data_IF_597972135498
#
_entry.id   IF_597972135498
#
_cell.length_a   1.000
_cell.length_b   1.000
_cell.length_c   1.000
_cell.angle_alpha   90.00
_cell.angle_beta   90.00
_cell.angle_gamma   90.00
#
_symmetry.space_group_name_H-M   'P 1'
#
loop_
_entity.id
_entity.type
_entity.pdbx_description
1 polymer ?
#
# COMPACT_ATOMS: atom_id res chain seq x y z
N UNK A 1 -7.55 83.20 17.76
CA UNK A 1 -7.86 84.80 17.61
C UNK A 1 -8.72 85.25 16.75
N UNK A 2 -9.48 84.44 16.05
CA UNK A 2 -10.32 84.56 14.92
C UNK A 2 -12.01 84.85 15.63
N UNK A 3 -11.93 84.23 16.32
CA UNK A 3 -13.36 84.26 17.31
C UNK A 3 -14.04 86.33 17.54
N UNK A 4 -13.08 87.23 17.64
CA UNK A 4 -13.45 88.40 18.53
C UNK A 4 -13.49 89.45 17.32
N UNK A 5 -13.27 89.18 15.98
CA UNK A 5 -13.12 90.19 14.70
C UNK A 5 -14.28 90.28 14.29
N UNK A 6 -15.27 89.44 14.28
CA UNK A 6 -16.51 89.02 13.62
C UNK A 6 -17.68 90.03 14.45
N UNK A 7 -17.49 90.42 15.53
CA UNK A 7 -18.77 90.87 16.31
C UNK A 7 -19.32 92.69 16.31
N UNK A 8 -18.39 93.20 15.25
CA UNK A 8 -18.29 94.79 15.27
C UNK A 8 -18.61 95.42 13.79
N UNK A 9 -19.67 95.87 13.21
CA UNK A 9 -20.03 96.04 11.58
C UNK A 9 -20.70 95.11 10.42
N UNK A 10 -21.92 94.07 10.97
CA UNK A 10 -22.79 94.08 10.04
C UNK A 10 -24.42 94.36 11.03
N UNK A 11 -24.93 95.43 10.30
CA UNK A 11 -26.56 95.51 10.92
C UNK A 11 -27.30 94.19 11.09
N UNK A 12 -28.13 94.27 12.03
CA UNK A 12 -28.86 93.12 12.21
C UNK A 12 -30.38 92.87 11.24
N UNK A 13 -30.09 93.60 10.10
CA UNK A 13 -31.14 93.16 9.03
C UNK A 13 -30.39 92.36 7.64
N UNK A 14 -28.95 91.63 7.69
CA UNK A 14 -28.52 90.89 6.67
C UNK A 14 -28.33 89.44 7.38
N UNK A 15 -28.98 89.14 8.45
CA UNK A 15 -28.44 87.82 9.03
C UNK A 15 -29.20 86.87 8.84
N UNK A 16 -30.65 86.62 7.91
CA UNK A 16 -31.31 85.08 8.06
C UNK A 16 -30.85 84.36 6.40
N UNK A 17 -30.30 85.19 5.66
CA UNK A 17 -29.78 84.28 4.54
C UNK A 17 -28.42 83.75 4.87
N UNK A 18 -27.75 83.62 5.63
CA UNK A 18 -26.39 83.77 5.76
C UNK A 18 -26.69 82.21 7.03
N UNK A 19 -27.55 82.43 7.48
CA UNK A 19 -27.80 81.66 8.86
C UNK A 19 -28.61 80.31 8.35
N UNK A 20 -28.86 80.52 6.84
CA UNK A 20 -29.98 79.46 6.33
C UNK A 20 -29.20 78.92 5.15
N UNK A 21 -27.62 79.57 4.59
CA UNK A 21 -27.17 78.71 3.98
C UNK A 21 -25.91 78.30 4.64
N UNK A 22 -25.92 78.52 6.10
CA UNK A 22 -25.10 77.49 6.83
C UNK A 22 -25.97 75.99 6.90
N UNK A 23 -26.97 76.36 7.66
CA UNK A 23 -28.13 75.30 7.98
C UNK A 23 -28.45 74.47 6.48
N UNK A 24 -28.39 75.06 5.11
CA UNK A 24 -28.02 74.16 4.43
C UNK A 24 -27.11 73.54 3.98
N UNK A 25 -25.90 74.01 4.09
CA UNK A 25 -24.91 73.48 3.65
C UNK A 25 -24.84 72.38 4.86
N UNK A 26 -25.33 72.28 6.54
CA UNK A 26 -24.69 71.53 7.59
C UNK A 26 -25.84 70.66 6.91
N UNK A 27 -26.99 71.05 6.74
CA UNK A 27 -27.61 69.81 5.85
C UNK A 27 -27.23 68.78 4.88
N UNK A 28 -26.93 69.73 3.81
CA UNK A 28 -25.79 68.98 2.92
C UNK A 28 -24.98 68.52 2.92
N UNK A 29 -24.33 68.75 4.09
CA UNK A 29 -22.88 67.80 4.54
C UNK A 29 -23.18 66.86 5.95
N UNK A 30 -24.57 66.77 6.64
CA UNK A 30 -25.40 65.78 6.84
C UNK A 30 -25.93 65.02 5.72
N UNK A 31 -26.21 65.49 4.99
CA UNK A 31 -26.98 65.20 3.21
C UNK A 31 -28.46 64.93 3.69
N UNK A 32 -28.86 65.39 4.67
CA UNK A 32 -30.07 65.88 4.69
C UNK A 32 -30.91 66.52 3.41
N UNK A 33 -29.80 67.50 2.78
CA UNK A 33 -30.29 68.09 1.29
C UNK A 33 -29.48 67.91 0.00
N UNK A 34 -30.18 67.67 -0.67
CA UNK A 34 -29.69 67.40 -2.24
C UNK A 34 -28.41 68.93 -3.06
N UNK A 35 -28.66 69.84 -2.54
CA UNK A 35 -28.51 70.77 -3.03
C UNK A 35 -29.22 71.97 -2.22
N UNK A 36 -28.43 73.79 -2.18
CA UNK A 36 -29.05 74.52 -1.50
C UNK A 36 -30.48 74.44 -2.60
N UNK A 37 -31.38 74.81 -2.23
CA UNK A 37 -32.74 75.38 -2.26
C UNK A 37 -33.54 76.36 -1.86
N UNK A 38 -33.31 77.18 -1.27
CA UNK A 38 -33.66 78.34 -0.47
C UNK A 38 -32.85 79.67 -1.79
N UNK A 39 -33.73 80.65 -2.04
CA UNK A 39 -33.32 82.08 -3.13
C UNK A 39 -32.47 83.38 -1.56
N UNK A 40 -31.26 82.96 -2.09
CA UNK A 40 -31.03 84.15 -1.13
C UNK A 40 -30.29 85.32 -1.96
N UNK A 41 -30.88 86.65 -1.32
CA UNK A 41 -30.98 87.96 -2.21
C UNK A 41 -29.60 88.26 -2.44
N UNK A 42 -28.65 88.09 -1.95
CA UNK A 42 -27.51 88.78 -2.56
C UNK A 42 -26.23 87.64 -2.57
N UNK A 43 -27.05 86.55 -3.41
CA UNK A 43 -26.40 85.44 -3.75
C UNK A 43 -26.51 84.94 -5.28
N UNK A 44 -25.27 85.66 -6.26
CA UNK A 44 -26.02 85.44 -7.76
C UNK A 44 -26.07 84.20 -8.21
N UNK A 45 -27.35 83.74 -9.36
CA UNK A 45 -27.00 82.28 -9.47
C UNK A 45 -26.28 81.22 -9.67
N UNK A 46 -25.47 82.42 -10.21
CA UNK A 46 -24.08 81.60 -10.90
C UNK A 46 -22.83 81.18 -9.28
N UNK A 47 -23.34 81.47 -8.19
CA UNK A 47 -22.37 81.07 -7.02
C UNK A 47 -23.35 80.15 -6.56
N UNK A 48 -25.38 80.31 -6.64
CA UNK A 48 -25.84 79.00 -6.36
C UNK A 48 -25.74 77.81 -6.92
N UNK A 49 -25.38 78.02 -8.32
CA UNK A 49 -25.50 76.71 -9.15
C UNK A 49 -23.59 76.41 -8.90
N UNK A 50 -22.80 76.67 -8.56
CA UNK A 50 -21.47 76.38 -8.27
C UNK A 50 -21.73 75.57 -6.96
N UNK A 51 -22.05 76.04 -5.86
CA UNK A 51 -22.04 75.59 -4.75
C UNK A 51 -22.77 73.90 -4.78
N UNK A 52 -23.93 74.39 -5.74
CA UNK A 52 -25.12 73.12 -5.76
C UNK A 52 -24.10 71.74 -6.39
N UNK A 53 -23.16 72.55 -7.59
CA UNK A 53 -22.35 71.41 -8.25
C UNK A 53 -21.28 70.88 -7.49
N UNK A 54 -20.57 71.72 -6.65
CA UNK A 54 -19.79 70.97 -5.52
C UNK A 54 -20.81 69.97 -4.39
N UNK A 55 -22.04 70.46 -4.03
CA UNK A 55 -22.78 69.33 -3.46
C UNK A 55 -22.95 68.05 -4.66
N UNK A 56 -23.31 68.23 -5.40
CA UNK A 56 -24.08 67.20 -6.12
C UNK A 56 -22.95 66.48 -6.38
N UNK A 57 -21.35 66.87 -6.47
CA UNK A 57 -20.26 66.35 -7.25
C UNK A 57 -19.47 65.07 -5.99
N UNK A 58 -19.99 65.33 -4.56
CA UNK A 58 -19.82 64.74 -3.49
C UNK A 58 -20.98 63.51 -3.68
N UNK A 59 -22.16 63.65 -4.32
CA UNK A 59 -23.05 62.59 -3.99
C UNK A 59 -22.67 61.54 -5.41
N UNK A 60 -22.20 61.46 -6.42
CA UNK A 60 -21.82 60.30 -7.34
C UNK A 60 -20.26 59.63 -6.79
N UNK A 61 -19.14 60.82 -6.13
CA UNK A 61 -18.29 60.43 -5.20
C UNK A 61 -18.69 58.97 -3.90
N UNK A 62 -19.41 59.71 -3.52
CA UNK A 62 -19.96 58.52 -2.43
C UNK A 62 -20.69 57.43 -2.72
N UNK A 63 -21.59 57.78 -3.54
CA UNK A 63 -21.80 55.84 -4.28
C UNK A 63 -21.36 55.49 -4.98
N UNK A 64 -19.82 55.85 -5.65
CA UNK A 64 -19.24 54.93 -6.61
C UNK A 64 -17.74 54.54 -5.25
N UNK A 65 -17.87 55.10 -4.22
CA UNK A 65 -16.55 54.53 -2.76
C UNK A 65 -17.88 53.51 -2.28
N UNK A 66 -19.01 53.71 -1.70
CA UNK A 66 -19.71 52.79 -1.82
C UNK A 66 -19.88 51.30 -2.55
N UNK A 67 -19.95 51.52 -3.65
CA UNK A 67 -20.07 50.60 -4.75
C UNK A 67 -18.78 49.57 -4.74
N UNK A 68 -17.29 50.52 -4.55
CA UNK A 68 -16.22 49.67 -4.59
C UNK A 68 -15.98 49.10 -2.60
N UNK A 69 -16.49 49.09 -1.98
CA UNK A 69 -16.89 48.86 -0.79
C UNK A 69 -17.48 47.43 -0.75
N UNK A 70 -18.52 47.68 -1.18
CA UNK A 70 -19.21 46.84 -1.51
C UNK A 70 -18.26 45.77 -2.26
N UNK A 71 -18.39 45.83 -3.53
CA UNK A 71 -17.27 45.10 -4.35
C UNK A 71 -16.47 44.51 -3.53
N UNK A 72 -15.32 45.16 -2.55
CA UNK A 72 -13.93 44.69 -1.95
C UNK A 72 -15.19 43.35 -1.02
N UNK A 73 -15.71 43.93 0.08
CA UNK A 73 -16.50 43.02 0.94
C UNK A 73 -17.28 41.54 0.03
N UNK A 74 -18.00 41.86 -0.82
CA UNK A 74 -18.40 40.61 -1.77
C UNK A 74 -17.28 39.82 -2.50
N UNK A 75 -16.10 40.52 -2.24
CA UNK A 75 -14.80 39.80 -2.98
C UNK A 75 -14.59 38.36 -1.72
N UNK A 76 -14.07 39.36 -0.58
CA UNK A 76 -13.91 38.55 0.27
C UNK A 76 -14.70 37.31 1.05
N UNK A 77 -16.19 37.73 0.77
CA UNK A 77 -16.74 36.90 1.07
C UNK A 77 -17.21 35.74 0.11
N UNK A 78 -15.91 35.77 -1.04
CA UNK A 78 -16.14 34.66 -1.99
C UNK A 78 -14.71 33.05 -1.44
N UNK A 79 -14.32 33.56 -0.21
CA UNK A 79 -13.15 33.24 0.44
C UNK A 79 -13.58 31.89 1.08
N UNK A 80 -14.34 31.52 0.62
CA UNK A 80 -15.41 30.29 1.28
C UNK A 80 -14.56 28.56 1.18
N UNK A 81 -13.47 28.85 0.57
CA UNK A 81 -12.49 27.90 -0.23
C UNK A 81 -11.93 27.51 1.50
N UNK A 82 -11.47 27.91 2.50
CA UNK A 82 -10.65 27.98 3.05
C UNK A 82 -11.14 26.67 4.19
N UNK A 83 -12.54 26.68 4.52
CA UNK A 83 -13.06 25.61 4.65
C UNK A 83 -12.44 24.35 4.10
N UNK A 84 -12.51 24.20 2.60
CA UNK A 84 -11.81 23.13 2.03
C UNK A 84 -10.40 22.89 1.99
N UNK A 85 -9.70 23.72 2.14
CA UNK A 85 -8.61 23.93 2.65
C UNK A 85 -8.37 23.03 3.91
N UNK A 86 -8.91 23.01 5.38
CA UNK A 86 -9.35 22.61 6.48
C UNK A 86 -9.35 21.30 6.67
N UNK A 87 -10.55 20.93 5.38
CA UNK A 87 -10.81 19.65 5.06
C UNK A 87 -9.75 18.69 4.43
N UNK A 88 -9.21 19.12 3.73
CA UNK A 88 -7.95 18.81 2.75
C UNK A 88 -7.10 18.66 3.89
N UNK A 89 -6.58 19.24 4.95
CA UNK A 89 -5.49 18.85 5.54
C UNK A 89 -5.97 17.74 6.93
N UNK A 90 -7.30 17.76 7.30
CA UNK A 90 -7.47 16.78 7.80
C UNK A 90 -7.70 15.33 7.37
N UNK A 91 -8.48 15.42 5.85
CA UNK A 91 -7.88 14.47 5.16
C UNK A 91 -6.21 13.62 4.98
N UNK A 92 -5.35 14.53 4.85
CA UNK A 92 -3.77 14.50 4.91
C UNK A 92 -3.61 13.98 5.88
N UNK A 93 -3.99 14.36 7.09
CA UNK A 93 -3.50 14.01 8.54
C UNK A 93 -3.83 12.41 8.79
N UNK A 94 -5.30 12.18 8.33
CA UNK A 94 -5.73 10.68 8.58
C UNK A 94 -5.16 9.51 7.16
N UNK A 95 -4.29 10.38 6.35
CA UNK A 95 -3.59 9.54 5.38
C UNK A 95 -2.17 9.24 5.94
N UNK A 96 -1.24 10.46 6.45
CA UNK A 96 -0.30 10.18 7.14
C UNK A 96 -0.64 9.35 8.15
N UNK A 97 -1.27 8.94 9.15
CA UNK A 97 -1.27 8.29 10.48
C UNK A 97 -1.24 6.72 9.39
N UNK A 98 -2.63 6.18 8.20
CA UNK A 98 -2.52 5.13 7.55
C UNK A 98 -0.63 4.65 7.06
N UNK A 99 0.20 5.58 6.35
CA UNK A 99 0.94 5.77 5.84
C UNK A 99 1.59 4.91 7.19
N UNK A 100 1.68 5.76 8.34
CA UNK A 100 2.94 5.84 9.66
C UNK A 100 2.62 4.34 9.58
N UNK A 101 1.50 3.70 9.97
CA UNK A 101 1.02 2.43 10.11
C UNK A 101 1.56 1.00 9.61
N UNK A 102 1.75 1.27 7.87
CA UNK A 102 2.14 0.35 7.35
C UNK A 102 3.32 0.65 7.15
N UNK A 103 4.06 1.93 7.65
CA UNK A 103 5.62 1.81 7.63
C UNK A 103 6.06 1.18 8.96
N UNK A 104 5.21 0.92 10.38
CA UNK A 104 5.69 0.04 10.90
C UNK A 104 5.40 -1.66 10.58
N UNK A 105 4.51 -2.02 10.17
CA UNK A 105 4.13 -3.32 9.63
C UNK A 105 5.55 -3.91 8.44
N UNK A 106 5.85 -2.55 7.88
CA UNK A 106 7.13 -3.10 6.63
C UNK A 106 8.51 -3.76 7.90
N UNK A 107 8.76 -2.41 8.29
CA UNK A 107 9.59 -2.61 9.31
C UNK A 107 9.98 -4.29 9.92
N UNK A 108 8.58 -4.26 10.62
CA UNK A 108 8.45 -5.60 11.22
C UNK A 108 9.08 -6.52 10.59
N UNK A 109 8.09 -6.61 8.86
CA UNK A 109 7.85 -7.26 7.79
C UNK A 109 9.79 -7.81 7.46
N UNK A 110 10.55 -6.34 7.23
CA UNK A 110 12.17 -6.76 7.15
C UNK A 110 12.56 -7.61 8.51
N UNK A 111 12.10 -7.60 9.29
CA UNK A 111 12.43 -8.00 10.59
C UNK A 111 12.45 -9.57 10.27
N UNK A 112 11.36 -10.09 10.16
CA UNK A 112 11.07 -11.63 10.05
C UNK A 112 11.57 -12.27 8.89
N UNK A 113 11.60 -11.37 7.54
CA UNK A 113 12.56 -12.08 6.60
C UNK A 113 13.50 -12.23 6.77
N UNK A 114 14.69 -11.31 7.17
CA UNK A 114 16.07 -11.33 8.15
C UNK A 114 16.32 -12.54 8.92
N UNK A 115 14.85 -13.06 9.86
CA UNK A 115 15.15 -13.80 10.48
C UNK A 115 15.08 -15.62 9.61
N UNK A 116 14.08 -15.57 8.54
CA UNK A 116 14.18 -16.53 7.80
C UNK A 116 15.65 -16.57 6.77
N UNK A 117 16.13 -15.33 6.75
CA UNK A 117 17.47 -16.03 5.59
C UNK A 117 18.21 -16.63 6.79
N UNK A 118 18.83 -15.94 8.09
CA UNK A 118 19.60 -16.73 8.67
C UNK A 118 19.37 -17.84 8.87
N UNK A 119 17.91 -18.54 9.35
CA UNK A 119 17.85 -19.96 9.27
C UNK A 119 17.97 -20.53 7.86
N UNK A 120 17.75 -19.76 6.93
CA UNK A 120 17.65 -20.46 5.31
C UNK A 120 19.64 -21.02 5.21
N UNK A 121 20.45 -19.70 5.79
CA UNK A 121 21.41 -19.89 5.56
C UNK A 121 22.00 -21.33 6.66
N UNK A 122 21.79 -21.37 7.31
CA UNK A 122 21.79 -22.41 8.64
C UNK A 122 21.71 -23.84 8.07
N UNK A 123 20.56 -23.89 7.58
CA UNK A 123 19.92 -25.22 6.43
C UNK A 123 20.33 -25.29 5.49
N UNK A 124 21.34 -24.32 4.29
CA UNK A 124 22.30 -24.84 3.91
C UNK A 124 23.84 -25.13 4.35
N UNK A 125 23.65 -24.41 5.18
CA UNK A 125 25.36 -24.93 5.80
C UNK A 125 25.64 -26.32 6.44
N UNK A 126 24.49 -26.54 7.01
CA UNK A 126 23.78 -28.20 7.51
C UNK A 126 23.82 -28.98 6.45
N UNK A 127 23.24 -28.89 5.18
CA UNK A 127 22.78 -29.58 4.14
C UNK A 127 24.71 -30.12 3.97
N UNK A 128 25.49 -29.00 3.18
CA UNK A 128 26.75 -28.47 2.89
C UNK A 128 27.75 -29.74 3.81
N UNK A 129 27.19 -29.74 5.06
CA UNK A 129 28.06 -30.52 6.03
C UNK A 129 28.01 -31.70 5.47
N UNK A 130 26.92 -32.28 5.87
CA UNK A 130 26.08 -33.57 5.64
C UNK A 130 26.66 -34.23 4.24
N UNK A 131 26.51 -33.34 3.24
CA UNK A 131 27.11 -33.74 1.83
C UNK A 131 28.45 -34.25 1.96
N UNK A 132 29.23 -33.56 2.94
CA UNK A 132 30.72 -34.02 2.87
C UNK A 132 30.91 -34.98 3.51
N UNK A 133 29.77 -35.00 4.67
CA UNK A 133 30.20 -36.64 5.30
C UNK A 133 29.58 -37.57 4.63
N UNK A 134 28.72 -37.90 3.62
CA UNK A 134 28.35 -38.70 2.84
C UNK A 134 29.38 -38.88 1.90
N UNK A 135 29.68 -37.77 1.04
CA UNK A 135 30.88 -38.36 0.25
C UNK A 135 32.23 -38.79 1.10
N UNK A 136 32.68 -38.86 2.70
CA UNK A 136 33.49 -39.80 3.12
C UNK A 136 32.91 -41.18 2.91
N UNK A 137 31.81 -41.33 3.85
CA UNK A 137 31.13 -42.94 3.98
C UNK A 137 31.29 -43.41 2.07
N UNK A 138 30.80 -42.52 0.87
CA UNK A 138 30.36 -43.11 -0.06
C UNK A 138 32.15 -43.74 -0.31
N UNK A 139 33.19 -43.02 0.15
CA UNK A 139 34.94 -43.06 -0.90
C UNK A 139 34.69 -44.25 0.46
N UNK A 140 34.56 -44.48 1.90
CA UNK A 140 34.89 -45.82 2.51
C UNK A 140 34.00 -47.16 2.01
N UNK A 141 32.72 -47.20 1.43
CA UNK A 141 31.77 -48.20 0.83
C UNK A 141 32.51 -48.42 -0.60
N UNK A 142 32.84 -47.11 -1.41
CA UNK A 142 33.92 -47.30 -2.67
C UNK A 142 34.91 -48.39 -2.02
N UNK A 143 35.73 -48.55 -1.33
CA UNK A 143 36.70 -49.08 -1.16
C UNK A 143 36.20 -50.89 -0.61
N UNK A 144 35.53 -50.38 0.48
CA UNK A 144 34.80 -51.72 0.55
C UNK A 144 34.53 -52.80 -0.65
N UNK A 145 33.62 -52.13 -1.48
CA UNK A 145 33.11 -52.77 -2.70
C UNK A 145 34.77 -53.45 -3.31
N UNK A 146 35.00 -52.49 -3.68
CA UNK A 146 36.93 -52.73 -4.64
C UNK A 146 37.32 -54.02 -4.03
N UNK A 147 37.52 -53.88 -2.47
CA UNK A 147 38.43 -54.86 -1.68
C UNK A 147 37.31 -56.65 -1.73
N UNK A 148 36.15 -56.08 -1.70
CA UNK A 148 35.00 -57.92 -1.76
C UNK A 148 35.39 -58.02 -3.25
N UNK A 149 35.27 -57.67 -4.24
CA UNK A 149 35.47 -57.25 -5.40
C UNK A 149 36.40 -58.82 -5.60
N UNK A 150 38.10 -57.99 -4.89
CA UNK A 150 39.50 -58.45 -5.48
C UNK A 150 39.00 -60.23 -4.84
N UNK A 151 38.95 -60.12 -3.57
CA UNK A 151 38.52 -61.25 -2.95
C UNK A 151 37.98 -62.20 -3.77
N UNK A 152 36.53 -61.95 -4.27
CA UNK A 152 35.64 -62.56 -5.17
C UNK A 152 36.70 -63.13 -6.58
N UNK A 153 37.74 -62.38 -7.13
CA UNK A 153 38.04 -63.10 -8.35
C UNK A 153 39.26 -63.92 -7.29
N UNK A 154 39.99 -63.33 -6.57
CA UNK A 154 40.86 -64.47 -5.68
C UNK A 154 39.93 -65.85 -5.55
N UNK A 155 38.86 -65.80 -5.13
CA UNK A 155 37.85 -67.19 -4.97
C UNK A 155 37.56 -67.95 -6.07
N UNK A 156 37.26 -67.24 -7.24
CA UNK A 156 37.21 -67.81 -8.39
C UNK A 156 38.26 -68.20 -9.35
N UNK A 157 39.17 -68.33 -8.67
CA UNK A 157 40.74 -68.36 -9.22
C UNK A 157 40.54 -69.95 -8.37
N UNK A 158 40.75 -69.70 -7.28
CA UNK A 158 40.75 -70.82 -6.24
C UNK A 158 39.90 -72.21 -7.09
N UNK A 159 38.53 -71.38 -7.47
CA UNK A 159 37.25 -72.94 -7.90
C UNK A 159 38.31 -73.53 -9.10
N UNK A 160 38.39 -72.48 -9.98
CA UNK A 160 39.37 -72.94 -11.31
C UNK A 160 40.51 -74.03 -10.96
N UNK A 161 41.31 -73.38 -9.75
CA UNK A 161 42.40 -74.65 -9.72
C UNK A 161 41.86 -75.79 -8.97
N UNK A 162 40.95 -75.84 -8.13
CA UNK A 162 39.68 -76.91 -8.14
C UNK A 162 39.06 -78.11 -8.94
N UNK A 163 38.85 -77.38 -9.70
CA UNK A 163 38.00 -77.67 -10.81
C UNK A 163 39.25 -78.66 -11.86
N UNK A 164 40.04 -78.09 -12.73
CA UNK A 164 41.02 -78.49 -12.87
C UNK A 164 41.86 -79.44 -12.24
N UNK A 165 42.10 -79.57 -10.70
CA UNK A 165 42.59 -80.91 -9.63
C UNK A 165 41.47 -82.13 -10.22
N UNK A 166 40.27 -81.80 -9.98
CA UNK A 166 38.79 -82.52 -9.59
C UNK A 166 38.92 -83.62 -11.64
N UNK A 167 39.26 -82.62 -12.30
CA UNK A 167 39.25 -83.29 -13.41
C UNK A 167 40.22 -84.43 -13.83
N UNK A 168 41.44 -84.25 -12.95
CA UNK A 168 42.57 -85.23 -13.34
C UNK A 168 42.32 -86.40 -12.09
N UNK A 169 41.41 -86.09 -11.35
CA UNK A 169 41.23 -87.35 -10.52
C UNK A 169 39.90 -88.03 -11.36
N UNK A 170 38.75 -87.62 -11.70
CA UNK A 170 38.17 -88.45 -12.46
C UNK A 170 39.26 -89.22 -13.83
N UNK A 171 39.86 -88.36 -14.56
CA UNK A 171 40.55 -89.34 -15.25
C UNK A 171 41.94 -90.53 -15.06
N UNK A 172 41.81 -90.30 -13.60
CA UNK A 172 42.70 -91.43 -12.89
C UNK A 172 41.68 -91.99 -11.97
N UNK A 173 40.85 -91.75 -11.96
CA UNK A 173 39.59 -92.95 -11.31
C UNK A 173 39.35 -93.94 -12.63
N UNK A 174 39.35 -93.06 -13.99
CA UNK A 174 38.32 -94.12 -15.05
C UNK A 174 39.86 -95.17 -15.21
N UNK A 175 41.29 -94.59 -15.55
CA UNK A 175 42.16 -95.48 -15.68
C UNK A 175 42.05 -96.81 -14.15
N UNK A 176 41.91 -96.44 -13.28
CA UNK A 176 41.94 -98.16 -12.32
C UNK A 176 40.45 -98.60 -12.47
N UNK A 177 39.72 -97.92 -13.04
CA UNK A 177 38.15 -99.12 -13.19
C UNK A 177 39.13 -99.79 -14.30
N UNK A 178 39.68 -99.22 -15.70
CA UNK A 178 40.51 -99.57 -17.09
C UNK A 178 40.74 -101.10 -16.06
N UNK A 179 42.40 -100.50 -15.14
CA UNK A 179 42.82 -101.83 -14.72
C UNK A 179 41.95 -102.70 -13.57
N UNK A 180 41.23 -102.33 -13.00
CA UNK A 180 40.73 -103.07 -11.90
C UNK A 180 39.61 -104.60 -13.07
N UNK A 181 39.06 -103.81 -14.35
CA UNK A 181 38.68 -104.51 -15.12
C UNK A 181 39.79 -105.15 -15.84
N UNK A 182 40.59 -105.11 -16.38
CA UNK A 182 41.96 -106.05 -16.99
C UNK A 182 42.35 -106.85 -15.90
N UNK A 183 42.50 -106.86 -14.55
CA UNK A 183 42.61 -107.87 -13.42
C UNK A 183 41.87 -108.51 -13.48
N UNK A 184 40.64 -108.41 -13.31
CA UNK A 184 39.29 -109.05 -13.34
C UNK A 184 39.42 -110.19 -14.49
N UNK A 185 39.07 -109.77 -15.65
CA UNK A 185 39.78 -110.44 -17.09
C UNK A 185 41.09 -111.67 -16.78
N UNK A 186 42.13 -110.82 -16.15
CA UNK A 186 43.16 -111.70 -16.14
C UNK A 186 43.17 -113.02 -15.36
N UNK A 187 42.54 -112.84 -14.37
CA UNK A 187 42.24 -113.69 -12.77
C UNK A 187 40.84 -114.34 -13.01
N UNK A 188 40.25 -114.01 -14.27
CA UNK A 188 39.04 -114.90 -15.15
C UNK A 188 39.88 -116.17 -15.81
N UNK A 189 40.92 -115.34 -16.64
CA UNK A 189 41.53 -116.36 -17.48
C UNK A 189 42.78 -117.48 -16.67
N UNK A 190 43.13 -117.15 -15.76
CA UNK A 190 43.74 -118.01 -14.71
C UNK A 190 42.83 -119.15 -13.84
N UNK A 191 41.72 -118.93 -13.38
CA UNK A 191 41.11 -119.55 -13.11
C UNK A 191 40.44 -120.22 -14.05
N UNK A 192 40.10 -120.04 -14.80
CA UNK A 192 39.89 -120.91 -16.54
C UNK A 192 40.77 -122.05 -16.39
N UNK A 193 42.33 -121.47 -16.81
CA UNK A 193 43.28 -122.38 -16.97
C UNK A 193 43.61 -123.56 -15.82
N UNK A 194 43.24 -122.81 -14.80
CA UNK A 194 44.05 -123.51 -12.66
C UNK A 194 42.62 -125.09 -12.80
N UNK A 195 41.52 -124.62 -13.71
CA UNK A 195 40.62 -125.82 -13.75
C UNK A 195 40.71 -126.86 -14.82
N UNK A 196 41.62 -125.75 -15.93
CA UNK A 196 42.27 -126.96 -16.79
C UNK A 196 43.40 -127.48 -16.43
N UNK A 197 43.95 -127.33 -15.65
CA UNK A 197 44.74 -128.51 -15.15
C UNK A 197 44.57 -129.11 -13.51
N UNK A 198 43.22 -129.73 -13.98
CA UNK A 198 42.86 -130.65 -12.50
C UNK A 198 43.15 -130.34 -11.19
N UNK A 199 43.95 -131.53 -10.85
CA UNK A 199 44.22 -131.71 -9.40
C UNK A 199 45.36 -131.12 -9.41
N UNK A 200 46.32 -130.73 -10.01
CA UNK A 200 47.77 -129.81 -10.09
C UNK A 200 47.49 -128.19 -9.85
N UNK A 201 46.40 -127.63 -10.34
CA UNK A 201 46.30 -126.53 -10.39
C UNK A 201 44.80 -125.84 -9.12
N UNK A 202 44.67 -126.81 -8.39
CA UNK A 202 43.73 -126.31 -7.13
C UNK A 202 44.50 -125.20 -6.58
N UNK A 203 45.73 -124.68 -6.13
CA UNK A 203 46.37 -123.56 -5.33
C UNK A 203 45.93 -121.97 -6.10
N UNK A 204 46.31 -123.05 -7.41
CA UNK A 204 45.90 -121.59 -8.66
C UNK A 204 45.11 -121.14 -8.71
N UNK A 205 43.75 -121.97 -8.37
CA UNK A 205 42.47 -121.95 -7.96
C UNK A 205 41.71 -120.95 -7.57
N UNK A 206 42.50 -121.00 -6.19
CA UNK A 206 42.52 -120.07 -5.22
C UNK A 206 43.02 -118.73 -5.34
N UNK A 207 43.90 -118.56 -5.77
CA UNK A 207 44.37 -117.79 -5.85
C UNK A 207 43.67 -116.92 -6.98
N UNK A 208 43.39 -116.91 -7.95
CA UNK A 208 42.98 -116.39 -9.19
C UNK A 208 41.74 -116.20 -8.42
N UNK A 209 40.70 -116.74 -8.05
CA UNK A 209 39.61 -116.44 -7.55
C UNK A 209 39.51 -115.43 -6.77
N UNK A 210 40.81 -115.37 -5.34
CA UNK A 210 41.13 -114.14 -4.65
C UNK A 210 41.18 -113.08 -5.26
N UNK A 211 42.31 -113.03 -6.32
CA UNK A 211 42.63 -111.81 -7.51
C UNK A 211 41.57 -111.20 -7.99
N UNK A 212 39.96 -111.87 -8.46
CA UNK A 212 39.22 -112.12 -9.01
C UNK A 212 38.06 -110.83 -8.15
N UNK A 213 38.14 -111.76 -6.86
CA UNK A 213 37.28 -111.17 -5.44
C UNK A 213 37.62 -109.40 -5.09
N UNK A 214 39.44 -109.72 -5.78
CA UNK A 214 39.97 -108.19 -5.32
C UNK A 214 39.57 -107.38 -6.01
N UNK A 215 39.60 -107.42 -7.68
CA UNK A 215 39.29 -106.77 -8.82
C UNK A 215 38.09 -106.63 -8.82
N UNK A 216 36.95 -107.15 -8.55
CA UNK A 216 35.43 -106.63 -8.49
C UNK A 216 35.68 -106.15 -7.25
N UNK A 217 35.72 -106.17 -5.96
CA UNK A 217 36.17 -104.74 -4.85
C UNK A 217 36.60 -103.48 -5.06
N UNK A 218 37.46 -103.38 -6.21
CA UNK A 218 38.01 -102.54 -6.29
C UNK A 218 37.62 -101.71 -7.51
N UNK A 219 36.92 -102.62 -8.30
CA UNK A 219 35.76 -101.99 -9.10
C UNK A 219 34.63 -100.45 -8.49
N UNK A 220 33.91 -101.78 -7.32
CA UNK A 220 33.24 -100.98 -6.55
C UNK A 220 33.13 -99.91 -5.50
N UNK A 221 34.77 -99.73 -5.33
CA UNK A 221 35.23 -98.34 -4.79
C UNK A 221 35.48 -97.58 -5.65
N UNK A 222 35.95 -97.99 -6.63
CA UNK A 222 35.93 -97.14 -7.94
C UNK A 222 34.85 -96.35 -7.99
N UNK A 223 33.76 -97.08 -8.66
CA UNK A 223 32.25 -96.71 -8.85
C UNK A 223 32.16 -95.72 -7.55
N UNK A 224 31.93 -95.98 -6.43
CA UNK A 224 31.65 -94.42 -5.49
C UNK A 224 32.46 -93.85 -5.42
N UNK A 225 33.81 -94.27 -5.90
CA UNK A 225 34.75 -92.44 -5.75
C UNK A 225 33.79 -92.09 -7.07
N UNK A 226 33.85 -92.62 -8.31
CA UNK A 226 33.22 -92.17 -9.50
C UNK A 226 31.94 -90.86 -9.40
N UNK A 227 31.29 -91.57 -8.38
CA UNK A 227 29.88 -90.64 -7.93
C UNK A 227 30.55 -89.60 -6.61
N UNK A 228 31.24 -89.88 -5.87
CA UNK A 228 31.66 -88.51 -5.01
C UNK A 228 32.41 -87.34 -6.36
N UNK A 229 33.02 -87.74 -7.10
CA UNK A 229 34.01 -86.55 -7.96
C UNK A 229 32.86 -86.18 -8.98
N UNK A 230 31.68 -86.78 -9.79
CA UNK A 230 30.56 -86.16 -10.26
C UNK A 230 29.73 -85.14 -9.21
N UNK A 231 29.64 -85.74 -7.71
CA UNK A 231 28.59 -84.85 -7.03
C UNK A 231 29.88 -83.44 -6.42
N UNK A 232 31.30 -83.48 -6.22
CA UNK A 232 31.93 -82.89 -5.93
C UNK A 232 32.41 -81.89 -7.32
N UNK A 233 32.32 -82.12 -8.70
CA UNK A 233 32.17 -81.26 -9.97
C UNK A 233 30.57 -80.49 -10.03
N UNK A 234 29.32 -81.11 -9.83
CA UNK A 234 28.21 -80.61 -9.78
C UNK A 234 28.16 -79.10 -8.60
N UNK A 235 28.83 -79.14 -6.72
CA UNK A 235 29.31 -78.25 -6.34
C UNK A 235 30.10 -77.49 -6.75
N UNK A 236 31.35 -77.74 -7.35
CA UNK A 236 31.72 -76.49 -8.06
C UNK A 236 31.46 -75.83 -9.26
N UNK A 237 30.76 -76.46 -9.82
CA UNK A 237 29.91 -75.57 -11.00
C UNK A 237 28.73 -74.49 -10.08
N UNK A 238 28.13 -74.92 -9.26
CA UNK A 238 27.09 -74.47 -8.51
C UNK A 238 27.99 -73.15 -8.21
N UNK A 239 29.20 -73.34 -7.27
CA UNK A 239 29.72 -72.15 -6.93
C UNK A 239 30.92 -71.17 -7.67
N UNK A 240 31.03 -71.80 -9.04
CA UNK A 240 31.96 -70.71 -9.59
C UNK A 240 30.34 -70.22 -10.34
N UNK A 241 28.68 -70.29 -10.63
CA UNK A 241 27.78 -70.13 -11.22
C UNK A 241 27.55 -68.93 -9.66
N UNK A 242 27.72 -68.77 -8.48
CA UNK A 242 27.61 -68.29 -7.26
C UNK A 242 28.56 -66.79 -7.30
N UNK A 243 30.28 -67.47 -7.47
CA UNK A 243 31.04 -66.46 -7.85
C UNK A 243 31.01 -65.36 -9.04
N UNK A 244 29.79 -65.86 -10.05
CA UNK A 244 29.87 -64.74 -11.03
C UNK A 244 28.44 -63.65 -10.94
N UNK A 245 27.77 -64.49 -9.85
CA UNK A 245 26.75 -63.53 -9.82
C UNK A 245 27.28 -62.49 -8.55
N UNK A 246 27.81 -62.60 -7.20
CA UNK A 246 28.38 -61.79 -6.59
C UNK A 246 29.58 -61.13 -7.67
N UNK A 247 30.46 -61.13 -8.32
CA UNK A 247 31.06 -60.11 -9.24
C UNK A 247 30.71 -59.27 -10.16
N UNK A 248 29.24 -59.87 -10.95
CA UNK A 248 27.91 -58.66 -11.61
C UNK A 248 27.55 -58.21 -10.36
N UNK A 249 27.04 -58.12 -9.33
CA UNK A 249 26.56 -57.67 -8.13
C UNK A 249 27.47 -57.15 -7.67
N UNK A 250 29.22 -56.91 -7.54
CA UNK A 250 29.69 -55.87 -6.91
C UNK A 250 29.73 -54.72 -7.91
N UNK A 251 29.98 -55.06 -9.59
CA UNK A 251 30.07 -54.26 -10.30
C UNK A 251 29.05 -53.42 -10.16
N UNK A 252 27.79 -53.48 -10.52
CA UNK A 252 26.62 -53.01 -10.16
C UNK A 252 26.69 -52.02 -8.77
N UNK A 253 26.98 -52.42 -7.82
CA UNK A 253 27.39 -51.85 -6.50
C UNK A 253 27.96 -50.73 -6.91
N UNK A 254 29.20 -50.89 -7.61
CA UNK A 254 30.11 -49.87 -8.01
C UNK A 254 29.51 -48.61 -8.77
N UNK A 255 28.99 -49.05 -9.90
CA UNK A 255 28.12 -47.84 -10.59
C UNK A 255 26.82 -47.49 -10.11
N UNK A 256 26.16 -48.04 -8.76
CA UNK A 256 25.43 -47.63 -7.95
C UNK A 256 25.91 -46.25 -6.94
N UNK A 257 27.10 -46.85 -6.54
CA UNK A 257 27.97 -45.75 -5.72
C UNK A 257 28.21 -44.47 -6.69
N UNK A 258 28.75 -44.70 -7.56
CA UNK A 258 29.06 -43.38 -8.15
C UNK A 258 27.84 -42.66 -8.75
N UNK A 259 26.62 -43.31 -8.97
CA UNK A 259 25.72 -42.24 -9.26
C UNK A 259 25.07 -41.34 -7.96
N UNK A 260 25.33 -42.12 -6.77
CA UNK A 260 25.35 -41.70 -5.35
C UNK A 260 26.23 -40.63 -5.10
N UNK A 261 27.03 -40.71 -5.39
CA UNK A 261 28.68 -39.28 -5.41
C UNK A 261 28.21 -38.72 -6.54
N UNK A 262 27.87 -38.88 -7.40
CA UNK A 262 27.04 -37.31 -8.17
C UNK A 262 26.04 -36.67 -8.13
N UNK A 263 24.89 -37.63 -7.18
CA UNK A 263 23.76 -36.56 -7.03
C UNK A 263 24.35 -36.18 -5.72
N UNK A 264 24.84 -36.53 -4.83
CA UNK A 264 25.54 -35.79 -3.46
C UNK A 264 26.47 -34.40 -3.90
N UNK A 265 27.22 -34.73 -5.36
CA UNK A 265 27.78 -33.52 -5.98
C UNK A 265 26.68 -31.83 -6.25
N UNK A 266 25.52 -32.50 -6.71
CA UNK A 266 24.95 -31.57 -7.26
C UNK A 266 23.63 -31.10 -5.76
N UNK A 267 23.92 -31.83 -4.71
CA UNK A 267 23.21 -31.44 -3.51
C UNK A 267 24.32 -30.38 -2.90
N UNK A 268 25.35 -30.26 -3.17
CA UNK A 268 26.46 -29.48 -2.44
C UNK A 268 26.14 -28.18 -3.48
N UNK A 269 26.55 -28.11 -4.64
CA UNK A 269 26.12 -27.67 -5.50
C UNK A 269 25.04 -26.33 -5.37
N UNK A 270 23.65 -27.30 -4.88
CA UNK A 270 22.20 -26.24 -4.59
C UNK A 270 22.78 -26.06 -3.83
N UNK A 271 23.12 -26.37 -2.38
CA UNK A 271 23.51 -25.32 -1.24
C UNK A 271 24.15 -24.53 -1.20
N UNK A 272 25.61 -24.47 -2.16
CA UNK A 272 26.44 -23.48 -2.27
C UNK A 272 25.27 -22.01 -3.12
N UNK A 273 24.37 -22.49 -3.98
CA UNK A 273 23.73 -21.52 -4.53
C UNK A 273 22.49 -21.03 -3.95
N UNK A 274 22.05 -21.42 -2.80
CA UNK A 274 21.16 -21.49 -1.89
C UNK A 274 22.16 -20.37 -0.65
N UNK A 275 23.20 -20.64 -0.44
CA UNK A 275 23.83 -19.40 0.67
C UNK A 275 24.34 -18.04 -0.35
N UNK A 276 24.68 -18.18 -1.66
CA UNK A 276 24.65 -17.01 -2.42
C UNK A 276 23.31 -16.02 -2.44
N UNK A 277 22.49 -16.90 -2.77
CA UNK A 277 21.13 -16.41 -3.26
C UNK A 277 20.46 -15.38 -1.48
N UNK A 278 20.89 -16.43 -0.65
CA UNK A 278 20.61 -15.76 0.92
C UNK A 278 21.31 -14.54 1.47
N UNK A 279 22.67 -14.29 1.01
CA UNK A 279 23.44 -13.69 1.01
C UNK A 279 22.98 -11.65 -0.03
N UNK A 280 22.70 -12.77 -0.86
CA UNK A 280 21.74 -11.30 -2.25
C UNK A 280 21.22 -11.41 -1.58
N UNK A 281 19.87 -11.55 -0.52
CA UNK A 281 18.59 -11.22 -0.52
C UNK A 281 18.83 -10.25 1.36
N UNK A 282 20.09 -10.56 1.85
CA UNK A 282 20.52 -9.86 3.40
C UNK A 282 20.98 -8.38 2.46
N UNK A 283 21.42 -8.20 1.70
CA UNK A 283 21.89 -7.23 1.09
C UNK A 283 20.33 -6.04 0.89
N UNK A 284 19.76 -6.82 0.18
CA UNK A 284 18.21 -6.44 -0.28
C UNK A 284 17.96 -5.65 1.44
N UNK A 285 17.81 -6.61 2.35
CA UNK A 285 17.02 -6.09 3.60
C UNK A 285 17.74 -5.47 3.79
N UNK A 286 19.30 -5.07 4.15
CA UNK A 286 19.99 -3.53 4.53
C UNK A 286 19.60 -2.27 4.15
N UNK A 287 19.42 -2.95 2.71
CA UNK A 287 18.77 -1.49 1.28
C UNK A 287 17.30 -1.63 1.75
N UNK A 288 16.41 -2.32 2.20
CA UNK A 288 15.18 -2.18 2.21
C UNK A 288 15.23 -1.50 3.78
N UNK A 289 15.67 -1.95 4.83
CA UNK A 289 15.97 -0.89 6.60
C UNK A 289 16.13 0.58 6.05
N UNK A 290 17.21 0.80 5.17
CA UNK A 290 17.35 2.27 4.82
C UNK A 290 16.74 3.14 4.01
N UNK A 291 15.73 2.16 3.00
CA UNK A 291 14.54 2.94 2.73
C UNK A 291 13.09 2.94 3.69
N UNK A 292 13.37 2.33 4.53
CA UNK A 292 12.15 2.29 5.58
C UNK A 292 12.16 3.10 6.53
N UNK A 293 13.26 3.73 6.78
CA UNK A 293 14.07 4.38 7.99
C UNK A 293 13.77 6.31 7.24
N UNK A 294 14.54 6.24 5.56
CA UNK A 294 13.75 7.19 5.21
C UNK A 294 12.33 8.05 4.85
N UNK A 295 11.53 6.71 5.05
CA UNK A 295 10.37 6.52 4.77
C UNK A 295 9.75 6.78 6.19
N UNK A 296 9.90 6.38 7.34
CA UNK A 296 9.58 7.19 8.56
C UNK A 296 10.19 8.50 8.85
N UNK A 297 11.14 8.92 8.06
CA UNK A 297 11.78 10.12 8.78
C UNK A 297 10.64 11.50 7.68
N UNK A 298 10.06 10.98 6.79
CA UNK A 298 9.71 11.45 5.61
C UNK A 298 7.98 11.32 6.41
N UNK A 299 7.82 10.63 6.94
CA UNK A 299 6.16 10.69 7.09
C UNK A 299 6.13 11.59 8.48
N UNK A 300 7.61 11.53 9.33
CA UNK A 300 7.42 12.81 10.63
C UNK A 300 7.32 13.99 9.68
N UNK A 301 8.33 14.63 8.54
CA UNK A 301 8.15 15.74 8.15
C UNK A 301 7.16 16.10 7.56
N UNK A 302 6.02 14.92 6.70
CA UNK A 302 4.76 15.13 6.08
C UNK A 302 3.51 15.79 7.33
N UNK A 303 3.45 14.84 8.71
CA UNK A 303 3.00 15.20 9.56
C UNK A 303 3.43 16.75 10.22
N UNK A 304 4.18 16.69 10.57
CA UNK A 304 4.59 18.27 10.59
C UNK A 304 4.13 19.41 9.97
N UNK A 305 3.98 19.17 8.72
CA UNK A 305 3.95 20.20 7.74
C UNK A 305 1.84 20.23 7.40
N UNK A 306 1.68 18.85 7.66
CA UNK A 306 0.25 18.88 7.81
C UNK A 306 -0.88 19.43 8.99
N UNK A 307 0.08 19.22 10.22
CA UNK A 307 -0.37 20.42 11.34
C UNK A 307 0.33 21.62 10.84
N UNK A 308 1.00 22.36 10.18
CA UNK A 308 1.24 23.91 10.13
C UNK A 308 0.27 23.98 8.78
N UNK A 309 -0.08 23.22 7.93
CA UNK A 309 -1.37 23.53 7.12
C UNK A 309 -2.90 23.78 7.36
N UNK A 310 -3.19 23.32 8.47
CA UNK A 310 -4.02 23.14 9.10
C UNK A 310 -3.65 24.03 9.66
N UNK A 311 -2.89 24.83 10.86
CA UNK A 311 -3.06 25.92 11.55
C UNK A 311 -3.27 27.07 10.40
N UNK A 312 -2.25 27.26 9.54
CA UNK A 312 -2.48 27.98 8.53
C UNK A 312 -3.57 28.49 7.55
N UNK A 313 -4.11 27.26 7.67
CA UNK A 313 -5.86 27.36 6.74
C UNK A 313 -6.92 27.90 7.96
N UNK A 314 -6.49 27.88 9.10
CA UNK A 314 -7.88 28.36 10.40
C UNK A 314 -6.94 29.85 10.86
N UNK A 315 -5.93 30.11 10.54
CA UNK A 315 -5.36 31.65 10.99
C UNK A 315 -5.91 32.09 9.64
N UNK A 316 -5.97 31.68 8.18
CA UNK A 316 -6.23 32.64 7.10
C UNK A 316 -7.73 32.83 7.26
N UNK A 317 -8.53 31.72 7.63
CA UNK A 317 -10.18 32.05 7.71
C UNK A 317 -10.19 33.12 9.10
N UNK A 318 -9.45 33.45 9.86
CA UNK A 318 -9.68 34.20 10.91
C UNK A 318 -9.47 35.71 10.13
N UNK A 319 -8.08 35.75 9.83
CA UNK A 319 -7.63 36.56 8.81
C UNK A 319 -9.10 37.58 8.11
N UNK A 320 -8.93 36.58 7.06
CA UNK A 320 -10.47 37.07 6.46
C UNK A 320 -11.67 37.50 6.56
N UNK A 321 -11.67 36.79 7.93
CA UNK A 321 -12.88 37.09 8.98
C UNK A 321 -12.94 38.72 9.52
N UNK A 322 -11.87 38.92 10.37
CA UNK A 322 -11.50 39.80 10.69
C UNK A 322 -11.50 41.47 9.65
N UNK A 323 -11.16 40.61 8.58
CA UNK A 323 -10.73 42.07 7.17
C UNK A 323 -12.16 42.47 6.96
N UNK A 324 -12.75 41.13 7.28
CA UNK A 324 -14.49 41.57 6.35
C UNK A 324 -15.43 42.34 7.18
N UNK A 325 -14.66 42.14 8.78
CA UNK A 325 -15.54 42.65 10.25
C UNK A 325 -15.29 44.68 10.03
N UNK A 326 -13.88 44.92 9.61
CA UNK A 326 -13.56 46.29 9.24
C UNK A 326 -13.77 46.57 8.19
N UNK A 327 -14.01 46.24 7.21
CA UNK A 327 -14.94 46.58 6.15
C UNK A 327 -16.46 46.85 5.68
N UNK A 328 -17.07 45.90 6.47
CA UNK A 328 -18.45 46.14 7.03
C UNK A 328 -18.38 47.47 7.86
N UNK A 329 -17.69 47.53 8.96
CA UNK A 329 -17.81 48.72 9.26
C UNK A 329 -17.51 50.35 8.82
N UNK A 330 -16.36 50.52 8.40
CA UNK A 330 -16.29 51.12 7.06
C UNK A 330 -17.56 51.71 6.15
N UNK A 331 -18.10 50.56 5.67
CA UNK A 331 -18.96 50.17 4.56
C UNK A 331 -20.41 50.86 5.30
N UNK A 332 -20.78 50.57 6.95
CA UNK A 332 -21.97 51.21 7.44
C UNK A 332 -21.57 52.85 8.05
N UNK A 333 -20.48 53.03 8.27
CA UNK A 333 -19.59 54.36 8.41
C UNK A 333 -20.47 55.30 7.09
N UNK A 334 -19.99 55.13 6.04
CA UNK A 334 -20.16 55.56 5.16
C UNK A 334 -21.66 55.74 4.28
N UNK A 335 -22.06 54.65 4.90
CA UNK A 335 -24.14 54.69 4.71
C UNK A 335 -24.36 55.46 5.27
N UNK A 336 -24.53 55.29 6.89
CA UNK A 336 -24.89 56.56 7.60
C UNK A 336 -24.47 57.90 7.24
N UNK A 337 -23.50 58.24 6.38
CA UNK A 337 -23.27 59.89 5.90
C UNK A 337 -23.85 59.97 4.94
N UNK A 338 -24.30 59.08 4.15
CA UNK A 338 -24.83 59.01 3.05
C UNK A 338 -26.47 59.73 2.83
N UNK A 339 -27.07 60.09 2.01
CA UNK A 339 -28.35 60.40 2.13
C UNK A 339 -29.36 60.50 0.72
N UNK A 340 -28.69 60.25 -0.65
CA UNK A 340 -29.23 59.90 -1.51
C UNK A 340 -28.40 58.54 -2.28
N UNK A 341 -28.89 57.39 -1.65
CA UNK A 341 -28.50 55.87 -2.55
C UNK A 341 -29.69 55.77 -3.59
N UNK A 342 -29.34 55.53 -4.43
CA UNK A 342 -30.06 55.17 -6.01
C UNK A 342 -30.72 53.99 -5.85
N UNK A 343 -31.72 53.55 -6.75
CA UNK A 343 -32.22 52.55 -6.53
C UNK A 343 -30.98 51.35 -7.02
N UNK A 344 -30.27 51.66 -7.92
CA UNK A 344 -29.35 50.42 -8.15
C UNK A 344 -28.30 50.11 -7.05
N UNK A 345 -28.14 51.18 -6.59
CA UNK A 345 -27.15 51.11 -5.01
C UNK A 345 -27.59 50.60 -3.83
N UNK A 346 -29.18 50.49 -4.11
CA UNK A 346 -29.48 50.13 -3.10
C UNK A 346 -29.75 48.71 -3.30
N UNK A 347 -29.95 48.46 -3.91
CA UNK A 347 -29.84 47.14 -4.40
C UNK A 347 -28.35 45.83 -4.03
N UNK A 348 -27.63 46.66 -4.84
CA UNK A 348 -26.06 46.28 -4.31
C UNK A 348 -25.75 46.19 -2.29
N UNK A 349 -26.89 47.07 -1.88
CA UNK A 349 -26.08 46.88 -0.71
C UNK A 349 -27.08 46.01 -0.31
N UNK A 350 -28.10 45.69 -0.64
CA UNK A 350 -29.10 44.76 -0.11
C UNK A 350 -28.63 43.26 -0.41
N UNK A 351 -27.85 42.90 -1.83
CA UNK A 351 -27.36 42.19 -2.27
C UNK A 351 -25.98 41.66 -1.27
N UNK A 352 -25.32 42.71 -0.83
CA UNK A 352 -24.20 42.55 -0.27
C UNK A 352 -24.46 42.46 1.30
N UNK A 353 -25.28 42.81 1.73
CA UNK A 353 -25.93 42.32 3.22
C UNK A 353 -26.31 40.87 3.50
N UNK A 354 -27.45 40.18 1.83
CA UNK A 354 -27.45 39.04 2.20
C UNK A 354 -26.48 38.30 1.89
N UNK A 355 -25.31 38.54 1.61
CA UNK A 355 -24.19 38.22 1.17
C UNK A 355 -23.45 38.27 2.40
N UNK A 356 -23.66 39.37 3.64
CA UNK A 356 -22.37 39.26 4.52
C UNK A 356 -23.13 38.34 5.64
N UNK A 357 -24.20 38.08 5.60
CA UNK A 357 -24.96 37.26 6.72
C UNK A 357 -24.84 35.68 6.57
N UNK A 358 -24.74 35.44 4.88
CA UNK A 358 -24.19 33.77 5.01
C UNK A 358 -22.67 34.16 5.68
N UNK A 359 -22.04 34.60 5.01
CA UNK A 359 -20.34 35.03 5.83
C UNK A 359 -20.55 34.68 6.99
N UNK A 360 -21.23 35.04 8.10
CA UNK A 360 -21.65 35.12 9.47
C UNK A 360 -21.87 33.62 9.63
N UNK A 361 -22.68 33.16 8.81
CA UNK A 361 -22.84 31.82 9.25
C UNK A 361 -21.37 31.14 9.15
N UNK A 362 -21.05 31.12 7.97
CA UNK A 362 -19.72 30.30 7.14
C UNK A 362 -19.26 30.22 8.45
N UNK A 363 -18.85 31.40 9.05
CA UNK A 363 -17.28 31.63 9.90
C UNK A 363 -17.79 31.05 11.39
N UNK A 364 -18.67 31.23 11.79
CA UNK A 364 -19.38 30.58 12.84
C UNK A 364 -19.11 28.70 12.67
N UNK A 365 -19.42 28.64 11.96
CA UNK A 365 -19.19 27.30 11.42
C UNK A 365 -17.76 26.85 11.44
N UNK A 366 -17.04 27.90 11.08
CA UNK A 366 -15.66 27.40 11.19
C UNK A 366 -14.91 28.07 12.31
N UNK A 367 -15.74 28.45 13.42
CA UNK A 367 -15.75 28.97 15.15
C UNK A 367 -14.86 30.27 15.29
N UNK A 368 -14.94 30.97 13.89
CA UNK A 368 -14.37 32.15 14.18
C UNK A 368 -15.81 33.51 15.00
N UNK A 369 -16.36 33.30 14.63
CA UNK A 369 -17.55 34.13 15.44
C UNK A 369 -18.58 33.19 16.21
N UNK A 370 -19.37 34.41 16.82
CA UNK A 370 -20.16 34.04 17.18
C UNK A 370 -21.83 35.09 16.80
N UNK A 371 -22.93 34.08 16.76
CA UNK A 371 -23.66 34.55 16.17
C UNK A 371 -25.05 34.52 17.06
N UNK A 372 -25.81 34.90 17.69
CA UNK A 372 -27.32 35.24 18.07
C UNK A 372 -28.22 33.99 17.25
N UNK A 373 -28.78 33.09 16.84
CA UNK A 373 -29.71 32.67 16.33
C UNK A 373 -30.98 33.15 16.04
N UNK A 374 -31.20 33.78 17.54
CA UNK A 374 -32.97 34.55 17.28
C UNK A 374 -32.33 35.69 16.02
N UNK A 375 -31.24 36.01 15.91
CA UNK A 375 -31.31 37.54 14.84
C UNK A 375 -30.80 36.66 13.51
N UNK A 376 -30.90 35.42 13.03
CA UNK A 376 -30.78 34.90 12.09
C UNK A 376 -31.84 33.86 11.84
N UNK A 377 -32.83 34.00 12.37
CA UNK A 377 -34.21 33.22 12.07
C UNK A 377 -35.60 34.22 11.51
N UNK A 378 -35.06 35.54 11.41
CA UNK A 378 -36.31 36.42 11.24
C UNK A 378 -36.17 36.90 9.73
N UNK A 379 -36.48 36.32 8.68
CA UNK A 379 -36.35 36.85 7.60
C UNK A 379 -36.63 37.96 7.06
N UNK A 380 -37.98 38.60 7.68
CA UNK A 380 -38.72 39.60 7.57
C UNK A 380 -37.89 41.17 8.11
N UNK A 381 -37.28 40.83 9.58
CA UNK A 381 -36.26 41.66 9.60
C UNK A 381 -34.83 41.82 9.24
N UNK A 382 -34.64 40.75 8.29
CA UNK A 382 -33.17 40.93 7.80
C UNK A 382 -33.62 42.68 6.80
N UNK A 383 -32.25 43.12 6.21
CA UNK A 383 -32.15 43.90 5.09
C UNK A 383 -32.67 43.88 3.75
N UNK A 384 -32.86 42.52 3.49
CA UNK A 384 -33.82 42.49 2.29
C UNK A 384 -35.47 42.80 2.60
N UNK A 385 -35.36 41.61 3.49
CA UNK A 385 -36.84 42.28 4.20
C UNK A 385 -37.65 43.47 4.54
N UNK A 386 -36.79 44.42 5.20
CA UNK A 386 -36.91 45.30 5.33
C UNK A 386 -36.99 46.43 4.35
N UNK A 387 -36.49 46.51 3.18
CA UNK A 387 -36.26 46.77 1.90
C UNK A 387 -37.31 46.24 1.00
N UNK A 388 -37.54 44.98 0.93
CA UNK A 388 -38.79 44.71 -0.01
C UNK A 388 -40.44 45.64 0.70
N UNK A 389 -40.30 45.56 1.89
CA UNK A 389 -41.45 46.17 2.74
C UNK A 389 -41.76 47.58 2.39
N UNK A 390 -40.54 48.34 2.64
CA UNK A 390 -40.16 50.18 2.82
C UNK A 390 -40.45 50.58 0.88
N UNK A 391 -39.73 49.94 -0.07
CA UNK A 391 -39.04 50.19 -1.27
C UNK A 391 -39.79 49.50 -2.30
N UNK A 392 -39.34 48.25 -2.15
CA UNK A 392 -39.39 47.12 -3.20
C UNK A 392 -40.71 46.74 -3.67
N UNK A 393 -42.00 46.84 -2.80
CA UNK A 393 -42.92 46.28 -2.93
C UNK A 393 -43.80 47.48 -3.59
N UNK A 394 -43.48 48.90 -3.77
CA UNK A 394 -43.85 50.39 -4.36
C UNK A 394 -43.83 50.11 -5.67
N UNK A 395 -42.50 49.12 -6.13
CA UNK A 395 -42.28 49.62 -7.37
C UNK A 395 -42.97 48.41 -8.32
N UNK A 396 -43.72 48.87 -9.61
CA UNK A 396 -44.19 47.94 -10.07
C UNK A 396 -43.39 47.16 -11.68
N UNK A 397 -42.31 47.48 -11.27
CA UNK A 397 -41.23 46.75 -12.46
C UNK A 397 -40.90 45.88 -11.67
N UNK A 398 -40.51 45.63 -10.29
CA UNK A 398 -39.88 44.41 -9.55
C UNK A 398 -41.08 43.62 -9.12
N UNK A 399 -42.23 43.80 -8.76
CA UNK A 399 -43.58 42.60 -8.44
C UNK A 399 -43.04 41.26 -8.95
N UNK A 400 -42.78 40.83 -10.43
CA UNK A 400 -42.74 39.71 -10.01
C UNK A 400 -41.72 38.58 -9.59
N UNK A 401 -40.41 39.72 -9.70
CA UNK A 401 -38.92 38.92 -8.92
C UNK A 401 -39.07 39.33 -7.35
N UNK A 402 -39.81 40.19 -6.73
CA UNK A 402 -40.40 40.16 -5.33
C UNK A 402 -40.60 38.73 -5.13
N UNK A 403 -41.91 38.55 -6.07
CA UNK A 403 -42.72 37.27 -5.58
C UNK A 403 -41.49 36.18 -5.64
N UNK A 404 -40.65 36.20 -6.35
CA UNK A 404 -39.68 34.79 -7.13
C UNK A 404 -38.79 34.71 -5.52
N UNK A 405 -38.59 35.93 -5.25
CA UNK A 405 -37.30 35.90 -3.73
C UNK A 405 -38.33 35.06 -2.80
N UNK A 406 -40.00 35.59 -2.53
CA UNK A 406 -40.10 35.09 -1.08
C UNK A 406 -39.82 34.03 -0.88
N UNK A 407 -40.20 32.42 -1.65
CA UNK A 407 -39.62 31.24 -0.84
C UNK A 407 -38.26 30.90 -0.82
N UNK A 408 -37.45 31.18 -1.57
CA UNK A 408 -35.77 30.73 -1.73
C UNK A 408 -35.56 32.08 -0.30
N UNK A 409 -36.22 33.28 -0.03
CA UNK A 409 -35.57 33.92 0.84
C UNK A 409 -35.75 33.30 2.43
N UNK A 410 -36.85 32.46 3.11
CA UNK A 410 -37.56 32.23 4.43
C UNK A 410 -36.98 30.64 4.23
N UNK A 411 -36.57 29.79 3.09
CA UNK A 411 -35.91 28.74 3.17
C UNK A 411 -34.29 28.62 3.82
N UNK A 412 -33.69 29.82 3.18
CA UNK A 412 -32.38 30.27 3.77
C UNK A 412 -32.38 30.73 5.16
N UNK A 413 -32.77 31.55 5.58
CA UNK A 413 -33.33 31.54 6.84
C UNK A 413 -33.21 30.45 7.89
N UNK A 414 -34.36 29.36 7.64
CA UNK A 414 -34.62 28.12 8.03
C UNK A 414 -33.41 27.60 7.60
N UNK A 415 -32.62 27.21 7.07
CA UNK A 415 -31.03 26.22 6.72
C UNK A 415 -30.26 26.69 7.29
N UNK A 416 -30.21 28.24 7.74
CA UNK A 416 -29.05 28.82 8.13
C UNK A 416 -29.10 28.80 10.08
N UNK A 417 -30.62 28.54 10.58
CA UNK A 417 -30.99 27.62 11.56
C UNK A 417 -30.72 26.77 12.15
N UNK A 418 -31.25 25.66 11.09
CA UNK A 418 -30.79 24.26 11.30
C UNK A 418 -29.34 24.14 11.48
N UNK A 419 -28.39 25.03 10.70
CA UNK A 419 -27.09 24.61 10.80
C UNK A 419 -26.20 25.17 11.62
N UNK A 420 -27.19 26.41 12.58
CA UNK A 420 -26.39 27.06 13.83
C UNK A 420 -27.01 25.99 15.09
N UNK A 421 -28.20 25.43 14.92
CA UNK A 421 -28.76 24.68 15.73
C UNK A 421 -27.74 23.43 16.20
N UNK A 422 -27.27 22.56 14.68
CA UNK A 422 -26.57 21.42 14.38
C UNK A 422 -25.39 21.47 14.94
N UNK A 423 -24.70 22.64 14.92
CA UNK A 423 -23.31 23.45 15.17
C UNK A 423 -22.91 23.37 16.71
N UNK A 424 -24.17 24.22 17.28
CA UNK A 424 -24.19 24.06 18.65
C UNK A 424 -24.24 23.24 19.68
N UNK A 425 -25.04 22.07 19.10
CA UNK A 425 -25.45 20.41 19.55
C UNK A 425 -24.10 19.71 19.53
N UNK A 426 -22.95 20.06 18.69
CA UNK A 426 -21.68 19.56 17.73
C UNK A 426 -21.72 18.29 17.15
N UNK A 427 -22.66 18.74 16.09
CA UNK A 427 -22.98 17.82 14.96
C UNK A 427 -22.60 18.95 13.91
N UNK A 428 -20.88 18.43 13.58
CA UNK A 428 -20.47 19.66 12.65
C UNK A 428 -21.40 18.91 11.37
N UNK A 429 -21.24 17.64 11.15
CA UNK A 429 -21.56 17.07 9.69
C UNK A 429 -22.79 17.80 9.27
N UNK A 430 -24.02 17.83 10.02
CA UNK A 430 -25.23 18.31 9.84
C UNK A 430 -25.19 20.11 9.79
N UNK A 431 -24.03 21.00 10.45
CA UNK A 431 -24.11 21.50 10.47
C UNK A 431 -23.30 22.27 8.82
N UNK A 432 -22.67 21.64 8.31
CA UNK A 432 -22.20 21.97 6.92
C UNK A 432 -23.21 21.09 6.13
N UNK A 433 -23.93 19.97 5.96
CA UNK A 433 -24.69 19.93 5.37
C UNK A 433 -25.49 21.10 4.69
N UNK A 434 -26.38 21.54 5.99
CA UNK A 434 -27.34 22.81 5.84
C UNK A 434 -26.50 24.36 5.39
N UNK A 435 -25.49 24.28 5.52
CA UNK A 435 -24.66 25.37 5.12
C UNK A 435 -24.64 25.24 4.13
N UNK A 436 -24.28 23.94 3.14
CA UNK A 436 -24.44 23.71 1.12
C UNK A 436 -26.03 24.41 1.04
N UNK A 437 -26.79 23.69 1.94
CA UNK A 437 -27.79 24.49 1.55
C UNK A 437 -28.52 26.37 1.12
N UNK A 438 -27.55 26.60 2.41
CA UNK A 438 -27.94 27.88 2.71
C UNK A 438 -26.93 28.95 1.38
N UNK A 439 -25.62 27.91 0.63
CA UNK A 439 -24.83 28.80 -0.49
C UNK A 439 -25.84 28.49 -1.21
N UNK A 440 -26.34 27.47 -1.79
CA UNK A 440 -27.24 27.00 -2.82
C UNK A 440 -28.36 28.26 -3.17
N UNK A 441 -29.36 28.45 -1.48
CA UNK A 441 -30.04 29.18 -1.95
C UNK A 441 -29.71 30.59 -1.60
N UNK A 442 -28.69 31.09 -1.69
CA UNK A 442 -27.88 32.19 -1.44
C UNK A 442 -27.81 32.88 -3.33
N UNK A 443 -27.29 31.96 -3.55
CA UNK A 443 -26.85 32.06 -5.24
C UNK A 443 -27.99 32.33 -5.71
N UNK A 444 -29.41 31.52 -5.68
CA UNK A 444 -30.46 31.72 -6.01
C UNK A 444 -31.63 33.67 -6.09
N UNK A 445 -30.90 33.46 -4.58
CA UNK A 445 -31.58 35.02 -4.06
C UNK A 445 -30.55 36.51 -5.04
N UNK A 446 -29.08 35.92 -4.90
CA UNK A 446 -28.24 37.15 -5.48
C UNK A 446 -28.67 37.21 -7.12
N UNK A 447 -28.53 35.55 -7.65
CA UNK A 447 -29.28 36.06 -9.27
C UNK A 447 -30.25 36.91 -9.36
N UNK A 448 -31.50 36.76 -8.58
CA UNK A 448 -32.99 37.44 -8.41
C UNK A 448 -32.63 38.74 -8.66
N UNK A 449 -31.70 38.94 -7.12
CA UNK A 449 -31.65 40.25 -6.98
C UNK A 449 -30.33 41.43 -7.96
N UNK A 450 -29.74 40.52 -8.86
CA UNK A 450 -28.80 40.88 -10.09
C UNK A 450 -30.12 41.22 -10.94
N UNK A 451 -30.92 40.63 -11.48
CA UNK A 451 -31.32 40.61 -12.44
C UNK A 451 -32.35 42.00 -12.15
N UNK A 452 -33.07 41.98 -10.76
CA UNK A 452 -33.51 43.28 -10.34
C UNK A 452 -32.62 44.82 -10.44
N UNK A 453 -31.67 44.37 -9.92
CA UNK A 453 -30.43 45.50 -10.05
C UNK A 453 -30.12 45.67 -11.71
N UNK A 454 -29.82 45.22 -12.47
CA UNK A 454 -29.77 45.39 -14.26
C UNK A 454 -31.20 46.58 -14.54
N UNK A 455 -32.14 46.54 -14.35
CA UNK A 455 -33.38 47.24 -14.45
C UNK A 455 -33.10 48.81 -14.44
N UNK A 456 -32.52 49.15 -13.11
CA UNK A 456 -32.00 50.75 -12.52
C UNK A 456 -30.64 51.11 -13.68
N UNK A 457 -29.78 49.75 -14.37
CA UNK A 457 -28.31 50.27 -14.96
C UNK A 457 -28.24 51.34 -16.13
N UNK A 458 -28.24 52.84 -15.68
CA UNK A 458 -28.62 53.97 -16.60
C UNK A 458 -27.57 53.49 -17.64
#
# INVERSE_FOLDING_TARGET
MFKAKLKNNVSKQEQPDIHKLVEELEAIKSGQQKKLSHVYKDMDSALLDRLNVVACSNCPSHNTFIRQVNQLLQTLMKMDFVRSMIHEADEQANMVETIAATSEEMAANIEDIASFVRNALVSAHDSNSKSVHSKELMDISMIAIENSFSETEIAKEQIIRVNEQTEKIDEMVNIIMSVAAQTNLLALNASIEAARAGNSGKGFAVVANEIKKLADHTKESVSFIQESVHSLRTQIQASTSAIEKASKSFLKGKETLTQVMEAIEEVEHSSKKIETNMEQINMNIEQQTASSEEVSSSIQIINEKTKSLHEDSIRTGQGFFTVSLEIDDLRKNIIQKSTNIDMYDSLDLVITDSLNWRWCVYNMILGNAQVDISLVANADNSRLGRWITNFGSKEAILRNHISLLEKPRYKMHEMAQKALESYNQGDKKSAEDYLFQVDRLAIEIDNILREMQSKYKK
#
